data_IF_738119378513
#
_entry.id   IF_738119378513
#
_cell.length_a   1.000
_cell.length_b   1.000
_cell.length_c   1.000
_cell.angle_alpha   90.00
_cell.angle_beta   90.00
_cell.angle_gamma   90.00
#
_symmetry.space_group_name_H-M   'P 1'
#
loop_
_entity.id
_entity.type
_entity.pdbx_description
1 polymer ?
#
# COMPACT_ATOMS: atom_id res chain seq x y z
N UNK A 1 19.63 40.42 -3.13
CA UNK A 1 18.88 39.63 -4.15
C UNK A 1 18.81 38.07 -3.78
N UNK A 2 17.54 38.18 -2.93
CA UNK A 2 18.17 36.78 -2.05
C UNK A 2 17.17 35.40 -2.88
N UNK A 3 18.46 35.01 -3.48
CA UNK A 3 17.76 33.73 -4.18
C UNK A 3 17.65 32.99 -3.42
N UNK A 4 16.13 32.96 -2.87
CA UNK A 4 15.44 31.30 -2.84
C UNK A 4 15.74 30.69 -3.40
N UNK A 5 16.70 29.77 -4.17
CA UNK A 5 16.87 28.34 -4.78
C UNK A 5 15.52 27.62 -3.48
N UNK A 6 14.29 27.48 -3.50
CA UNK A 6 13.93 26.40 -3.37
C UNK A 6 14.76 24.89 -3.54
N UNK A 7 15.32 23.93 -2.55
CA UNK A 7 15.61 22.85 -2.95
C UNK A 7 14.23 22.35 -3.67
N UNK A 8 14.50 21.96 -5.03
CA UNK A 8 13.71 20.85 -5.46
C UNK A 8 14.13 19.76 -4.89
N UNK A 9 13.54 19.37 -3.85
CA UNK A 9 13.78 18.08 -3.30
C UNK A 9 13.49 16.94 -4.41
N UNK A 10 14.53 16.41 -4.93
CA UNK A 10 14.61 15.44 -6.04
C UNK A 10 14.75 14.23 -4.77
N UNK A 11 13.41 13.91 -3.85
CA UNK A 11 13.34 12.98 -3.81
C UNK A 11 11.75 12.18 -4.18
N UNK A 12 12.44 10.90 -4.31
CA UNK A 12 11.63 9.73 -5.29
C UNK A 12 9.98 10.14 -5.04
N UNK A 13 9.63 10.29 -6.59
CA UNK A 13 8.41 11.22 -6.95
C UNK A 13 6.97 9.97 -6.23
N UNK A 14 6.49 9.46 -5.25
CA UNK A 14 6.05 8.60 -4.73
C UNK A 14 5.44 8.46 -3.55
N UNK A 15 5.84 9.17 -2.58
CA UNK A 15 5.57 8.95 -1.22
C UNK A 15 4.83 10.44 -0.09
N UNK A 16 4.36 11.67 -1.09
CA UNK A 16 3.39 12.47 -0.94
C UNK A 16 2.32 12.91 -1.43
N UNK A 17 2.05 14.40 -1.04
CA UNK A 17 0.35 14.65 -2.21
C UNK A 17 0.58 14.87 -3.59
N UNK A 18 2.12 14.75 -4.18
CA UNK A 18 2.65 14.93 -5.37
C UNK A 18 2.04 13.52 -5.70
N UNK A 19 2.17 11.99 -5.17
CA UNK A 19 1.32 10.86 -5.33
C UNK A 19 0.24 11.33 -6.56
N UNK A 20 -0.56 12.13 -6.04
CA UNK A 20 -2.03 12.52 -6.61
C UNK A 20 -2.07 12.87 -8.33
N UNK A 21 -1.07 13.75 -7.79
CA UNK A 21 -0.60 14.58 -9.22
C UNK A 21 -0.10 13.58 -10.46
N UNK A 22 1.01 12.64 -10.47
CA UNK A 22 1.36 11.68 -10.94
C UNK A 22 -0.10 10.61 -11.71
N UNK A 23 -0.68 9.94 -10.57
CA UNK A 23 -1.70 9.25 -11.14
C UNK A 23 -2.40 9.95 -11.71
N UNK A 24 -2.45 11.57 -11.86
CA UNK A 24 -3.76 11.62 -13.13
C UNK A 24 -2.58 12.11 -14.11
N UNK A 25 -1.47 12.52 -14.41
CA UNK A 25 -0.34 11.98 -15.51
C UNK A 25 -0.46 10.82 -16.28
N UNK A 26 -0.65 9.35 -15.41
CA UNK A 26 -0.87 8.09 -15.29
C UNK A 26 -1.82 8.23 -16.17
N UNK A 27 -3.12 8.58 -15.71
CA UNK A 27 -4.64 7.82 -16.83
C UNK A 27 -4.18 9.02 -17.65
N UNK A 28 -3.91 10.29 -18.27
CA UNK A 28 -3.99 11.48 -18.66
C UNK A 28 -2.95 10.36 -19.91
N UNK A 29 -1.88 9.92 -20.12
CA UNK A 29 -0.86 9.26 -20.60
C UNK A 29 -1.75 8.01 -20.92
N UNK A 30 -2.33 7.02 -20.17
CA UNK A 30 -2.91 5.96 -20.88
C UNK A 30 -4.61 6.29 -21.69
N UNK A 31 -5.13 7.16 -21.19
CA UNK A 31 -6.16 7.82 -22.19
C UNK A 31 -5.59 7.81 -23.34
N UNK A 32 -4.59 8.77 -23.85
CA UNK A 32 -3.91 9.37 -25.17
C UNK A 32 -3.21 7.66 -25.35
N UNK A 33 -2.56 7.01 -25.16
CA UNK A 33 -2.51 5.55 -25.26
C UNK A 33 -3.93 4.77 -25.80
N UNK A 34 -4.63 4.92 -25.09
CA UNK A 34 -6.03 4.35 -25.71
C UNK A 34 -6.61 4.75 -26.94
N UNK A 35 -6.31 6.17 -26.90
CA UNK A 35 -6.62 7.12 -28.32
C UNK A 35 -5.96 6.65 -29.49
N UNK A 36 -4.18 6.43 -29.73
CA UNK A 36 -3.49 5.89 -30.64
C UNK A 36 -4.10 4.79 -31.07
N UNK A 37 -3.82 3.96 -29.73
CA UNK A 37 -4.06 2.43 -30.07
C UNK A 37 -5.30 1.98 -30.98
N UNK A 38 -6.57 2.68 -30.73
CA UNK A 38 -7.90 2.56 -31.29
C UNK A 38 -7.66 2.86 -32.66
N UNK A 39 -6.52 4.40 -32.90
CA UNK A 39 -6.50 4.93 -33.96
C UNK A 39 -5.87 3.98 -35.03
N UNK A 40 -5.10 3.09 -34.83
CA UNK A 40 -4.10 1.89 -35.43
C UNK A 40 -4.97 0.98 -35.43
N UNK A 41 -6.21 0.46 -35.03
CA UNK A 41 -6.96 -0.65 -35.54
C UNK A 41 -6.72 -1.48 -34.37
N UNK A 42 -6.12 -1.26 -33.23
CA UNK A 42 -5.68 -2.04 -32.19
C UNK A 42 -6.81 -2.08 -31.25
N UNK A 43 -6.61 -2.85 -30.22
CA UNK A 43 -7.43 -3.10 -29.07
C UNK A 43 -7.08 -2.08 -28.13
N UNK A 44 -7.69 -0.85 -28.03
CA UNK A 44 -6.87 0.55 -27.26
C UNK A 44 -7.13 0.16 -25.76
N UNK A 45 -8.06 -0.55 -25.42
CA UNK A 45 -8.64 -1.17 -23.70
C UNK A 45 -7.55 -1.62 -23.22
N UNK A 46 -7.13 -2.58 -23.72
CA UNK A 46 -6.07 -3.28 -23.44
C UNK A 46 -4.77 -2.73 -23.37
N UNK A 47 -4.32 -1.90 -24.32
CA UNK A 47 -3.36 -1.25 -24.11
C UNK A 47 -2.95 0.11 -23.06
N UNK A 48 -4.29 0.65 -22.77
CA UNK A 48 -4.39 1.39 -21.06
C UNK A 48 -4.89 0.38 -20.14
N UNK A 49 -5.25 -0.54 -20.00
CA UNK A 49 -4.82 -1.30 -18.87
C UNK A 49 -3.01 -1.33 -18.75
N UNK A 50 -2.59 -2.16 -19.73
CA UNK A 50 -1.17 -2.37 -19.62
C UNK A 50 -0.81 -1.05 -18.92
N UNK A 51 -0.72 0.35 -19.50
CA UNK A 51 -0.57 1.48 -18.71
C UNK A 51 -0.62 1.96 -17.77
N UNK A 52 -1.68 1.22 -16.86
CA UNK A 52 -2.56 1.43 -15.75
C UNK A 52 -1.83 0.34 -14.77
N UNK A 53 -1.80 -0.87 -15.17
CA UNK A 53 -1.50 -1.95 -14.55
C UNK A 53 -0.14 -1.98 -13.41
N UNK A 54 1.23 -0.65 -13.85
CA UNK A 54 1.66 -1.01 -12.99
C UNK A 54 1.16 -0.18 -11.44
N UNK A 55 0.58 0.82 -11.61
CA UNK A 55 -0.16 1.82 -10.77
C UNK A 55 -1.08 1.15 -9.64
N UNK A 56 -1.72 -0.07 -10.26
CA UNK A 56 -2.87 -1.38 -9.45
C UNK A 56 -1.71 -2.32 -8.80
N UNK A 57 -0.17 -1.93 -9.36
CA UNK A 57 0.57 -3.46 -8.54
C UNK A 57 1.02 -2.37 -7.24
N UNK A 58 1.99 -1.27 -7.77
CA UNK A 58 1.55 -0.73 -6.39
C UNK A 58 0.65 -0.44 -5.48
N UNK A 59 -0.33 0.05 -5.61
CA UNK A 59 -1.29 -0.06 -4.43
C UNK A 59 -1.66 -1.65 -3.80
N UNK A 60 -1.75 -2.64 -4.83
CA UNK A 60 -1.84 -4.00 -4.22
C UNK A 60 -0.66 -4.17 -3.19
N UNK A 61 0.39 -4.05 -3.57
CA UNK A 61 1.91 -3.91 -2.42
C UNK A 61 1.99 -2.92 -1.32
N UNK A 62 1.22 -1.83 -1.31
CA UNK A 62 0.94 -1.00 0.00
C UNK A 62 -0.05 -1.42 0.83
N UNK A 63 -1.00 -2.10 -0.22
CA UNK A 63 -2.08 -3.00 0.90
C UNK A 63 -1.85 -4.26 1.35
N UNK A 64 -0.91 -5.00 0.55
CA UNK A 64 -0.59 -6.39 1.28
C UNK A 64 0.43 -5.70 2.40
N UNK A 65 1.64 -4.71 2.11
CA UNK A 65 2.75 -4.73 3.24
C UNK A 65 1.24 -4.32 5.13
N UNK A 66 0.71 -3.09 4.52
CA UNK A 66 -0.76 -3.56 5.43
C UNK A 66 -0.87 -3.85 6.09
N UNK A 67 -1.79 -4.93 5.20
CA UNK A 67 -2.54 -6.01 5.84
C UNK A 67 -1.31 -7.10 6.16
N UNK A 68 -0.49 -7.91 5.92
CA UNK A 68 0.44 -8.52 6.73
C UNK A 68 1.11 -8.26 7.79
N UNK A 69 1.63 -7.00 8.35
CA UNK A 69 2.02 -6.43 9.61
C UNK A 69 0.97 -6.97 10.57
N UNK A 70 -0.50 -6.14 10.10
CA UNK A 70 -1.89 -6.83 10.90
C UNK A 70 -2.11 -8.06 11.14
N UNK A 71 -1.72 -8.87 10.61
CA UNK A 71 -1.89 -10.94 10.99
C UNK A 71 -1.04 -10.88 11.68
N UNK A 72 0.13 -10.67 11.49
CA UNK A 72 1.58 -11.06 12.64
C UNK A 72 1.02 -10.95 14.28
N UNK A 73 1.11 -9.52 14.25
CA UNK A 73 0.27 -9.19 15.48
C UNK A 73 -1.05 -10.33 16.57
N UNK A 74 -2.24 -10.33 15.37
CA UNK A 74 -3.20 -11.22 15.78
C UNK A 74 -2.59 -12.83 15.62
N UNK A 75 -2.11 -12.98 15.55
CA UNK A 75 -1.72 -14.60 15.80
C UNK A 75 -0.65 -15.42 17.77
N UNK A 76 0.33 -14.18 17.56
CA UNK A 76 0.39 -14.31 18.72
C UNK A 76 -0.75 -13.62 20.22
N UNK A 77 -1.59 -12.70 20.19
CA UNK A 77 -2.51 -12.89 20.80
C UNK A 77 -3.74 -13.95 20.89
N UNK A 78 -4.23 -14.61 19.70
CA UNK A 78 -4.78 -15.52 19.34
C UNK A 78 -4.14 -16.74 19.87
N UNK A 79 -2.83 -17.21 19.98
CA UNK A 79 -2.18 -18.04 20.81
C UNK A 79 -2.73 -17.79 22.33
N UNK A 80 -2.51 -16.52 22.84
CA UNK A 80 -2.52 -16.39 24.48
C UNK A 80 -4.07 -16.96 24.24
N UNK A 81 -4.95 -16.26 23.81
CA UNK A 81 -6.62 -16.58 23.88
C UNK A 81 -6.76 -18.06 23.70
N UNK A 82 -6.37 -18.89 23.15
CA UNK A 82 -6.44 -20.36 23.15
C UNK A 82 -6.04 -20.74 24.23
N UNK A 83 -5.02 -20.53 24.71
CA UNK A 83 -4.39 -21.38 25.73
C UNK A 83 -4.93 -21.22 26.82
N UNK A 84 -5.29 -19.98 27.54
CA UNK A 84 -6.35 -19.67 28.79
C UNK A 84 -7.54 -20.36 28.76
N UNK A 85 -7.98 -20.02 27.40
CA UNK A 85 -9.87 -20.93 26.96
C UNK A 85 -9.23 -22.44 27.26
N UNK A 86 -8.15 -22.99 27.24
CA UNK A 86 -7.80 -24.40 27.46
C UNK A 86 -7.90 -24.72 28.92
N UNK A 87 -7.38 -23.30 29.32
CA UNK A 87 -7.52 -23.73 30.98
C UNK A 87 -5.58 -23.94 31.08
N UNK A 88 -4.75 -23.86 30.32
CA UNK A 88 -3.44 -24.10 30.04
C UNK A 88 -2.68 -23.53 30.80
N UNK A 89 -3.08 -21.75 31.03
CA UNK A 89 -2.27 -21.04 31.88
C UNK A 89 -3.64 -19.99 32.57
N UNK A 90 -3.20 -19.44 33.43
CA UNK A 90 -3.94 -18.92 34.71
C UNK A 90 -4.40 -17.36 34.22
N UNK A 91 -5.29 -17.13 34.59
CA UNK A 91 -5.69 -15.14 34.74
C UNK A 91 -4.69 -14.51 34.72
N UNK A 92 -3.66 -15.06 35.46
CA UNK A 92 -2.68 -13.60 36.30
C UNK A 92 -1.63 -13.98 34.73
N UNK A 93 -1.12 -14.57 34.49
CA UNK A 93 -0.40 -15.64 33.62
C UNK A 93 -0.45 -14.48 32.05
N UNK A 94 -2.17 -15.26 32.14
CA UNK A 94 -2.99 -14.35 30.91
C UNK A 94 -2.75 -12.98 30.65
N UNK A 95 -2.83 -12.18 32.04
CA UNK A 95 -2.73 -10.46 31.63
C UNK A 95 -1.73 -10.27 31.58
N UNK A 96 -0.68 -10.38 32.25
CA UNK A 96 0.99 -10.26 32.44
C UNK A 96 1.42 -10.22 30.70
N UNK A 97 1.18 -11.48 30.43
CA UNK A 97 1.40 -11.68 28.79
C UNK A 97 0.88 -11.45 28.04
N UNK A 98 -0.27 -10.15 27.58
CA UNK A 98 -1.14 -9.82 27.13
C UNK A 98 -1.01 -7.88 27.41
N UNK A 99 -0.23 -7.90 28.24
CA UNK A 99 0.23 -6.31 28.79
C UNK A 99 1.33 -6.67 27.81
N UNK A 100 2.28 -7.36 27.79
CA UNK A 100 3.57 -7.52 27.27
C UNK A 100 3.64 -7.65 25.83
N UNK A 101 2.12 -8.01 25.05
CA UNK A 101 2.29 -7.79 23.74
C UNK A 101 1.44 -7.02 22.65
N UNK A 102 0.80 -5.89 23.69
CA UNK A 102 0.15 -4.52 23.69
C UNK A 102 0.88 -3.67 24.03
N UNK A 103 2.73 -3.78 24.25
CA UNK A 103 3.34 -2.42 24.62
C UNK A 103 4.38 -2.94 23.28
#
# INVERSE_FOLDING_TARGET
MDGFMHPINFGFPFFGFDVFFWWLIFVAIGFLIYQDANKRGMNGLLWFILVILPMIGVVFLLLYIVIRESKVENKAMKILKERYANGEITKEEYLKMKEELEE
#
